data_IF_516327768695
#
_entry.id   IF_516327768695
#
_cell.length_a   1.000
_cell.length_b   1.000
_cell.length_c   1.000
_cell.angle_alpha   90.00
_cell.angle_beta   90.00
_cell.angle_gamma   90.00
#
_symmetry.space_group_name_H-M   'P 1'
#
loop_
_entity.id
_entity.type
_entity.pdbx_description
1 polymer ?
#
# COMPACT_ATOMS: atom_id res chain seq x y z
N UNK A 1 18.19 -3.07 15.59
CA UNK A 1 17.20 -2.90 16.34
C UNK A 1 16.40 -2.72 15.00
N UNK A 2 14.85 -3.54 14.56
CA UNK A 2 14.74 -3.36 13.46
C UNK A 2 13.99 -1.63 13.16
N UNK A 3 13.43 -1.17 13.92
CA UNK A 3 12.46 0.23 13.59
C UNK A 3 14.35 1.12 14.28
N UNK A 4 15.12 1.42 12.92
CA UNK A 4 16.07 1.86 13.60
C UNK A 4 16.15 3.56 13.37
N UNK A 5 15.23 4.26 12.30
CA UNK A 5 14.38 5.17 11.95
C UNK A 5 14.25 5.86 13.37
N UNK A 6 13.00 4.84 14.19
CA UNK A 6 12.48 5.35 15.52
C UNK A 6 13.22 6.40 16.03
N UNK A 7 14.25 6.00 16.25
CA UNK A 7 15.40 6.98 17.00
C UNK A 7 15.81 8.35 16.81
N UNK A 8 15.42 8.69 15.53
CA UNK A 8 15.51 10.03 15.09
C UNK A 8 13.68 10.58 14.84
N UNK A 9 13.42 10.44 15.00
CA UNK A 9 11.67 10.46 14.41
C UNK A 9 11.21 11.74 14.36
N UNK A 10 11.86 12.90 14.48
CA UNK A 10 11.93 14.27 13.96
C UNK A 10 11.70 13.99 12.27
N UNK A 11 13.47 13.78 12.24
CA UNK A 11 13.92 13.21 10.91
C UNK A 11 12.90 12.65 10.24
N UNK A 12 12.87 11.11 10.57
CA UNK A 12 12.51 10.31 9.67
C UNK A 12 11.00 10.67 9.76
N UNK A 13 10.12 11.36 10.71
CA UNK A 13 8.84 11.31 10.09
C UNK A 13 8.77 12.47 8.70
N UNK A 14 9.82 13.62 9.06
CA UNK A 14 9.51 14.22 7.53
C UNK A 14 10.11 13.54 6.18
N UNK A 15 11.01 12.62 6.79
CA UNK A 15 11.51 11.63 5.01
C UNK A 15 10.57 11.15 5.27
N UNK A 16 9.29 10.31 5.88
CA UNK A 16 8.47 9.23 5.64
C UNK A 16 7.09 10.38 5.05
N UNK A 17 7.30 11.23 5.38
CA UNK A 17 5.19 11.80 5.08
C UNK A 17 5.79 12.77 3.92
N UNK A 18 7.21 13.23 2.97
CA UNK A 18 7.52 14.17 2.30
C UNK A 18 7.36 12.94 1.20
N UNK A 19 7.57 11.70 0.76
CA UNK A 19 7.19 10.86 -0.44
C UNK A 19 6.04 9.95 0.23
N UNK A 20 5.35 10.00 1.15
CA UNK A 20 3.68 9.40 0.98
C UNK A 20 2.64 10.38 1.04
N UNK A 21 2.97 11.95 1.31
CA UNK A 21 2.14 12.60 1.36
C UNK A 21 1.00 12.86 -0.08
N UNK A 22 1.67 12.29 -1.45
CA UNK A 22 1.38 12.57 -2.55
C UNK A 22 0.07 11.68 -2.98
N UNK A 23 1.20 10.22 -2.40
CA UNK A 23 -0.14 8.97 -2.44
C UNK A 23 -1.42 8.94 -1.67
N UNK A 24 -1.30 9.85 -0.14
CA UNK A 24 -1.98 9.99 0.69
C UNK A 24 -3.19 10.97 -0.10
N UNK A 25 -3.05 12.49 -0.80
CA UNK A 25 -4.01 12.94 -1.32
C UNK A 25 -4.90 12.61 -2.69
N UNK A 26 -3.72 11.29 -3.23
CA UNK A 26 -4.68 10.70 -3.85
C UNK A 26 -5.79 9.85 -3.74
N UNK A 27 -5.35 9.21 -2.86
CA UNK A 27 -6.04 8.33 -1.90
C UNK A 27 -7.37 8.83 -1.64
N UNK A 28 -6.94 9.97 -0.93
CA UNK A 28 -8.38 10.87 -0.67
C UNK A 28 -9.48 11.66 -1.39
N UNK A 29 -8.64 11.91 -2.65
CA UNK A 29 -9.10 12.74 -3.71
C UNK A 29 -10.11 12.00 -4.33
N UNK A 30 -9.75 10.26 -4.60
CA UNK A 30 -10.26 9.37 -5.70
C UNK A 30 -11.04 8.21 -5.40
N UNK A 31 -10.49 8.17 -4.00
CA UNK A 31 -11.04 7.02 -3.13
C UNK A 31 -9.73 5.84 -3.93
N UNK A 32 -9.79 4.42 -3.58
CA UNK A 32 -8.90 3.63 -3.42
C UNK A 32 -8.94 2.48 -5.41
N UNK A 33 -9.67 2.55 -5.86
CA UNK A 33 -9.69 2.02 -6.68
C UNK A 33 -9.53 3.18 -7.97
N UNK A 34 -9.96 4.38 -8.14
CA UNK A 34 -9.55 5.39 -9.31
C UNK A 34 -7.82 5.36 -8.75
N UNK A 35 -7.39 5.86 -7.38
CA UNK A 35 -5.79 5.78 -7.59
C UNK A 35 -4.94 5.17 -8.10
N UNK A 36 -5.40 3.35 -7.56
CA UNK A 36 -4.43 2.59 -8.10
C UNK A 36 -4.78 1.85 -9.29
N UNK A 37 -5.72 2.40 -10.26
CA UNK A 37 -5.85 3.05 -11.43
C UNK A 37 -4.98 3.59 -11.86
N UNK A 38 -4.96 4.97 -11.63
CA UNK A 38 -4.12 5.89 -12.08
C UNK A 38 -3.08 5.66 -11.94
N UNK A 39 -2.01 5.25 -11.17
CA UNK A 39 -0.56 5.09 -10.25
C UNK A 39 -0.51 3.39 -10.04
N UNK A 40 0.19 2.88 -11.07
CA UNK A 40 0.86 1.35 -10.67
C UNK A 40 1.64 1.15 -9.95
N UNK A 41 2.58 1.87 -9.11
CA UNK A 41 3.20 2.09 -8.05
C UNK A 41 2.26 1.79 -7.05
N UNK A 42 1.13 2.84 -6.72
CA UNK A 42 0.72 2.81 -5.86
C UNK A 42 -0.47 1.04 -5.57
N UNK A 43 -0.78 0.88 -6.70
CA UNK A 43 -1.48 -0.50 -6.97
C UNK A 43 -0.24 -1.29 -6.85
N UNK A 44 0.64 -1.59 -6.72
CA UNK A 44 1.84 -2.47 -6.46
C UNK A 44 1.70 -2.59 -4.55
N UNK A 45 1.71 -1.81 -4.20
CA UNK A 45 1.27 -1.44 -2.67
C UNK A 45 -0.24 -2.19 -2.00
N UNK A 46 -1.03 -2.42 -2.49
CA UNK A 46 -2.23 -3.19 -2.05
C UNK A 46 -1.73 -4.54 -1.52
N UNK A 47 -2.42 -5.02 -0.57
CA UNK A 47 -1.99 -6.15 0.09
C UNK A 47 -2.94 -6.71 0.36
N UNK A 48 -4.30 -6.15 0.86
CA UNK A 48 -5.43 -6.88 1.23
C UNK A 48 -6.77 -5.80 0.60
N UNK A 49 -7.38 -6.21 -0.42
CA UNK A 49 -8.76 -5.38 -0.73
C UNK A 49 -10.13 -6.27 -0.60
N UNK A 50 -11.49 -5.92 -0.23
CA UNK A 50 -12.26 -6.63 -0.46
C UNK A 50 -12.58 -8.51 0.48
N UNK A 51 -11.82 -8.03 1.48
CA UNK A 51 -11.69 -9.26 2.14
C UNK A 51 -10.71 -10.38 2.05
N UNK A 52 -9.87 -9.63 0.70
CA UNK A 52 -8.61 -10.98 -0.10
C UNK A 52 -7.76 -10.78 -0.50
N UNK A 53 -6.31 -11.56 -0.34
CA UNK A 53 -5.16 -11.36 0.00
C UNK A 53 -4.77 -11.14 -1.94
N UNK A 54 -4.46 -9.89 -2.06
CA UNK A 54 -4.17 -9.29 -3.49
C UNK A 54 -2.55 -9.16 -3.76
N UNK A 55 -1.79 -8.93 -2.28
CA UNK A 55 -0.55 -9.20 -3.08
C UNK A 55 0.09 -11.07 -3.06
N UNK A 56 0.26 -11.57 -4.41
CA UNK A 56 0.94 -12.79 -4.62
C UNK A 56 1.94 -13.20 -3.45
N UNK A 57 2.97 -12.39 -2.99
CA UNK A 57 4.10 -12.83 -2.58
C UNK A 57 3.31 -13.12 -0.76
N UNK A 58 2.65 -12.36 -0.44
CA UNK A 58 2.14 -12.48 0.93
C UNK A 58 1.42 -13.56 0.95
N UNK A 59 0.47 -13.93 -0.08
CA UNK A 59 -0.57 -15.16 -0.56
C UNK A 59 0.68 -16.16 -0.11
N UNK A 60 1.58 -16.53 -0.68
CA UNK A 60 2.59 -17.11 -1.00
C UNK A 60 3.44 -17.36 0.52
N UNK A 61 3.47 -16.57 0.99
CA UNK A 61 4.50 -16.15 2.75
C UNK A 61 3.82 -17.17 3.45
N UNK A 62 2.54 -17.34 3.32
CA UNK A 62 1.33 -17.45 4.66
C UNK A 62 0.50 -18.83 3.96
N UNK A 63 0.39 -19.29 3.31
CA UNK A 63 -0.45 -20.31 2.37
C UNK A 63 -1.59 -19.73 2.52
N UNK A 64 -2.28 -18.38 1.93
CA UNK A 64 -3.09 -18.38 1.78
C UNK A 64 -3.40 -18.00 0.07
N UNK A 65 -5.01 -17.84 -0.07
CA UNK A 65 -5.43 -17.53 -1.39
C UNK A 65 -4.95 -16.56 -1.85
N UNK A 66 -4.37 -16.32 -3.44
CA UNK A 66 -4.45 -15.07 -3.68
C UNK A 66 -5.01 -14.55 -5.06
N UNK A 67 -6.37 -13.70 -4.45
CA UNK A 67 -7.36 -13.17 -6.15
C UNK A 67 -6.29 -11.59 -6.69
N UNK A 68 -6.51 -11.31 -7.60
CA UNK A 68 -6.03 -10.19 -8.44
C UNK A 68 -6.87 -8.95 -7.98
N UNK A 69 -5.83 -7.85 -7.69
CA UNK A 69 -6.44 -6.54 -7.06
C UNK A 69 -7.41 -5.87 -8.13
N UNK A 70 -7.20 -6.33 -9.52
CA UNK A 70 -8.42 -5.78 -10.25
C UNK A 70 -9.65 -6.37 -9.85
N UNK A 71 -9.85 -7.71 -9.48
CA UNK A 71 -10.98 -9.17 -9.46
C UNK A 71 -11.74 -8.47 -8.47
N UNK A 72 -10.71 -8.25 -7.30
CA UNK A 72 -10.58 -7.62 -5.06
C UNK A 72 -11.27 -6.71 -5.49
N UNK A 73 -11.67 -5.11 -6.20
CA UNK A 73 -11.71 -4.11 -6.27
C UNK A 73 -13.24 -3.94 -7.20
N UNK A 74 -13.95 -5.00 -7.82
CA UNK A 74 -14.79 -5.08 -8.30
C UNK A 74 -14.91 -3.94 -9.71
#
# INVERSE_FOLDING_TARGET
VANMPGAVPHTSTYALTNVTLPYICALADKGLRHAVQDDPALARGVNVAGGAVVAAEVARAHGLEHLPLAEALG
#
